data_IF_672306719575
#
_entry.id   IF_672306719575
#
_cell.length_a   1.000
_cell.length_b   1.000
_cell.length_c   1.000
_cell.angle_alpha   90.00
_cell.angle_beta   90.00
_cell.angle_gamma   90.00
#
_symmetry.space_group_name_H-M   'P 1'
#
loop_
_entity.id
_entity.type
_entity.pdbx_description
1 polymer ?
#
# COMPACT_ATOMS: atom_id res chain seq x y z
N UNK A 1 2.31 10.94 6.86
CA UNK A 1 3.99 11.14 6.57
C UNK A 1 4.64 12.37 5.33
N UNK A 2 5.19 13.21 5.82
CA UNK A 2 6.41 14.31 4.91
C UNK A 2 7.12 13.07 4.01
N UNK A 3 6.91 13.24 2.03
CA UNK A 3 7.44 12.46 1.77
C UNK A 3 8.89 13.67 0.82
N UNK A 4 10.26 13.68 0.97
CA UNK A 4 10.47 14.40 0.53
C UNK A 4 11.06 14.39 -1.28
N UNK A 5 10.77 13.09 -1.78
CA UNK A 5 10.59 13.04 -2.87
C UNK A 5 9.48 13.21 -3.97
N UNK A 6 8.77 14.09 -2.46
CA UNK A 6 7.42 14.54 -3.72
C UNK A 6 7.27 15.92 -2.96
N UNK A 7 8.42 16.83 -3.10
CA UNK A 7 8.14 18.01 -2.84
C UNK A 7 8.00 18.64 -1.81
N UNK A 8 8.26 17.50 -0.45
CA UNK A 8 7.73 17.34 1.01
C UNK A 8 5.94 17.20 0.97
N UNK A 9 5.60 17.21 0.55
CA UNK A 9 3.98 16.89 0.60
C UNK A 9 4.15 15.61 1.64
N UNK A 10 2.45 15.47 2.07
CA UNK A 10 2.22 14.45 3.00
C UNK A 10 1.44 13.12 2.14
N UNK A 11 1.88 12.14 2.63
CA UNK A 11 1.30 11.18 2.01
C UNK A 11 0.48 10.91 3.35
N UNK A 12 -0.56 10.45 2.58
CA UNK A 12 -1.94 10.11 4.24
C UNK A 12 -1.78 8.43 4.14
N UNK A 13 -2.35 7.89 5.12
CA UNK A 13 -2.43 6.47 5.18
C UNK A 13 -4.68 6.30 5.15
N UNK A 14 -4.68 6.24 4.35
CA UNK A 14 -6.42 6.52 4.01
C UNK A 14 -7.12 4.95 4.24
N UNK A 15 -8.29 5.04 4.24
CA UNK A 15 -9.20 3.62 4.29
C UNK A 15 -8.92 2.92 2.99
N UNK A 16 -8.74 3.86 2.11
CA UNK A 16 -8.58 3.02 0.98
C UNK A 16 -6.98 1.86 0.67
N UNK A 17 -6.13 2.43 1.08
CA UNK A 17 -4.62 2.05 1.12
C UNK A 17 -4.94 0.90 2.02
N UNK A 18 -5.80 1.22 3.50
CA UNK A 18 -5.56 -0.17 4.52
C UNK A 18 -6.37 -1.28 4.09
N UNK A 19 -7.20 -0.79 3.18
CA UNK A 19 -8.22 -1.91 2.39
C UNK A 19 -7.42 -2.69 1.19
N UNK A 20 -6.79 -2.10 0.92
CA UNK A 20 -5.93 -2.38 -0.55
C UNK A 20 -4.96 -3.51 -0.07
N UNK A 21 -4.47 -3.79 1.14
CA UNK A 21 -3.28 -4.27 1.96
C UNK A 21 -4.51 -6.05 1.90
N UNK A 22 -5.58 -5.43 2.23
CA UNK A 22 -6.89 -6.88 2.75
C UNK A 22 -7.30 -7.65 1.54
N UNK A 23 -7.72 -6.48 0.65
CA UNK A 23 -8.23 -6.56 -0.45
C UNK A 23 -7.61 -5.85 -2.11
N UNK A 24 -8.27 -6.86 -2.98
CA UNK A 24 -7.88 -6.43 -4.26
C UNK A 24 -9.57 -5.97 -5.32
N UNK A 25 -9.77 -4.79 -4.77
CA UNK A 25 -11.19 -4.33 -4.56
C UNK A 25 -12.02 -5.56 -4.47
N UNK A 26 -13.33 -6.08 -4.76
CA UNK A 26 -14.23 -6.46 -3.93
C UNK A 26 -13.12 -7.68 -3.59
N UNK A 27 -12.42 -8.60 -3.90
CA UNK A 27 -12.01 -9.70 -3.59
C UNK A 27 -11.36 -9.48 -2.43
N UNK A 28 -11.18 -10.80 -1.74
CA UNK A 28 -10.22 -10.92 -0.56
C UNK A 28 -8.49 -11.10 -0.98
N UNK A 29 -7.55 -10.87 -0.16
CA UNK A 29 -6.69 -11.33 -0.48
C UNK A 29 -6.06 -12.72 0.13
N UNK A 30 -5.76 -13.40 -0.25
CA UNK A 30 -4.98 -14.73 0.11
C UNK A 30 -4.29 -14.59 1.60
N UNK A 31 -4.58 -15.15 2.46
CA UNK A 31 -4.18 -14.93 3.83
C UNK A 31 -2.40 -14.30 4.08
N UNK A 32 -1.87 -15.75 3.65
CA UNK A 32 -0.65 -15.50 3.51
C UNK A 32 0.13 -14.35 2.86
N UNK A 33 -0.84 -13.52 1.68
CA UNK A 33 -0.70 -12.23 1.19
C UNK A 33 -0.31 -11.10 2.00
N UNK A 34 -1.74 -11.13 2.85
CA UNK A 34 -2.53 -10.16 3.89
C UNK A 34 -0.89 -10.18 4.87
N UNK A 35 -1.01 -11.16 5.29
CA UNK A 35 0.61 -10.99 6.62
C UNK A 35 1.86 -10.63 5.90
N UNK A 36 2.00 -11.37 4.93
CA UNK A 36 3.12 -10.62 3.69
C UNK A 36 3.32 -8.88 4.01
N UNK A 37 2.22 -8.57 3.44
CA UNK A 37 1.99 -7.11 3.26
C UNK A 37 2.21 -6.41 4.87
N UNK A 38 1.27 -6.75 6.00
CA UNK A 38 1.23 -5.99 7.09
C UNK A 38 2.71 -6.35 7.98
N UNK A 39 3.30 -7.43 7.42
CA UNK A 39 4.90 -7.52 8.51
C UNK A 39 5.22 -6.06 7.59
N UNK A 40 5.60 -6.10 6.21
CA UNK A 40 5.87 -4.79 5.88
C UNK A 40 5.20 -3.30 6.02
N UNK A 41 4.54 -3.58 6.77
CA UNK A 41 4.00 -1.78 7.28
C UNK A 41 4.99 -0.79 7.68
N UNK A 42 5.75 -1.61 8.74
CA UNK A 42 7.02 -0.57 9.71
C UNK A 42 7.66 -0.11 8.73
N UNK A 43 8.30 -0.67 7.44
CA UNK A 43 9.08 0.11 6.38
C UNK A 43 8.72 0.65 5.65
N UNK A 44 7.90 0.87 5.64
CA UNK A 44 6.80 2.08 4.74
C UNK A 44 7.67 3.67 4.89
N UNK A 45 7.62 3.97 6.45
CA UNK A 45 8.23 5.34 6.69
C UNK A 45 9.55 5.63 6.06
N UNK A 46 10.51 4.29 6.71
CA UNK A 46 11.72 4.44 6.27
C UNK A 46 11.88 4.48 4.97
N UNK A 47 11.03 3.93 3.78
CA UNK A 47 11.10 3.88 2.43
C UNK A 47 11.00 5.31 1.84
N UNK A 48 9.92 5.95 2.48
CA UNK A 48 9.31 7.42 1.31
C UNK A 48 10.23 8.33 2.38
N UNK A 49 10.62 7.93 3.18
CA UNK A 49 11.56 9.16 3.73
C UNK A 49 12.82 8.81 3.16
N UNK A 50 13.69 7.55 2.79
CA UNK A 50 14.51 7.86 1.94
C UNK A 50 14.70 8.11 0.65
N UNK A 51 15.60 9.17 0.53
CA UNK A 51 16.22 10.06 -0.48
C UNK A 51 17.00 8.92 -1.79
N UNK A 52 17.54 8.45 -1.16
CA UNK A 52 18.04 6.94 -2.47
C UNK A 52 17.41 6.14 -2.69
N UNK A 53 15.60 6.43 -2.87
CA UNK A 53 14.85 5.05 -2.78
C UNK A 53 14.65 5.25 -4.39
N UNK A 54 14.51 3.83 -5.20
CA UNK A 54 14.31 3.87 -6.20
C UNK A 54 13.01 4.30 -6.59
N UNK A 55 12.47 5.73 -7.48
CA UNK A 55 11.42 5.75 -8.05
C UNK A 55 10.96 5.93 -9.06
N UNK A 56 9.45 4.77 -9.29
CA UNK A 56 9.21 4.71 -10.68
C UNK A 56 7.43 5.17 -10.75
N UNK A 57 7.63 6.02 -11.85
CA UNK A 57 6.20 6.98 -11.97
C UNK A 57 5.52 6.42 -13.07
N UNK A 58 3.87 6.42 -12.39
CA UNK A 58 3.07 5.89 -13.31
C UNK A 58 1.91 6.39 -13.51
N UNK A 59 1.80 7.00 -14.98
CA UNK A 59 0.32 8.21 -14.81
C UNK A 59 -0.68 7.03 -15.67
N UNK A 60 -2.16 7.14 -14.89
CA UNK A 60 -2.94 6.22 -15.71
C UNK A 60 -4.35 6.72 -15.70
N UNK A 61 -5.21 6.81 -16.81
CA UNK A 61 -6.84 7.10 -16.94
C UNK A 61 -7.50 5.76 -16.02
N UNK A 62 -8.42 6.03 -14.99
CA UNK A 62 -9.28 5.21 -14.49
C UNK A 62 -10.58 5.49 -14.07
N UNK A 63 -11.01 4.16 -13.77
CA UNK A 63 -13.04 4.69 -13.91
C UNK A 63 -12.71 3.69 -12.18
N UNK A 64 -13.50 4.83 -11.48
CA UNK A 64 -14.15 4.37 -10.09
C UNK A 64 -14.84 5.46 -9.59
N UNK A 65 -16.02 4.26 -8.97
CA UNK A 65 -17.31 5.15 -8.09
C UNK A 65 -16.74 6.21 -7.43
N UNK A 66 -18.17 6.99 -7.86
CA UNK A 66 -17.78 8.22 -6.54
C UNK A 66 -19.44 8.13 -6.22
N UNK A 67 -19.81 8.62 -4.73
CA UNK A 67 -21.27 9.19 -4.50
C UNK A 67 -21.02 10.60 -5.00
N UNK A 68 -22.05 10.85 -6.09
CA UNK A 68 -22.98 12.24 -5.79
C UNK A 68 -23.72 12.88 -5.64
N UNK A 69 -24.14 12.83 -4.45
CA UNK A 69 -25.56 13.62 -4.00
C UNK A 69 -26.72 11.79 -3.81
N UNK A 70 -26.10 11.04 -3.03
CA UNK A 70 -26.37 9.28 -2.73
C UNK A 70 -26.54 8.78 -4.32
N UNK A 71 -26.30 9.17 -5.30
CA UNK A 71 -26.12 8.27 -6.89
C UNK A 71 -24.83 7.77 -6.72
N UNK A 72 -24.22 6.86 -7.27
CA UNK A 72 -23.03 5.57 -7.74
C UNK A 72 -22.69 6.52 -9.25
N UNK A 73 -22.22 7.33 -9.02
CA UNK A 73 -21.73 7.57 -10.48
C UNK A 73 -20.33 6.90 -11.04
N UNK A 74 -20.34 6.34 -12.16
CA UNK A 74 -18.72 6.10 -12.60
C UNK A 74 -17.97 7.20 -13.07
N UNK A 75 -16.75 7.60 -12.44
CA UNK A 75 -16.16 8.80 -13.23
C UNK A 75 -14.81 8.32 -13.31
N UNK A 76 -14.44 8.89 -14.47
CA UNK A 76 -13.01 8.69 -15.16
C UNK A 76 -12.41 9.73 -14.26
N UNK A 77 -11.28 9.26 -13.74
CA UNK A 77 -10.35 10.20 -13.48
C UNK A 77 -8.57 9.93 -13.98
N UNK A 78 -8.01 10.85 -14.07
CA UNK A 78 -6.57 10.49 -14.12
C UNK A 78 -6.08 10.20 -12.56
N UNK A 79 -4.63 9.10 -12.44
CA UNK A 79 -4.38 8.92 -11.45
C UNK A 79 -2.66 8.46 -11.45
N UNK A 80 -2.52 9.06 -10.63
CA UNK A 80 -0.33 8.93 -10.73
C UNK A 80 -0.07 8.22 -9.58
N UNK A 81 0.69 7.55 -9.77
CA UNK A 81 1.48 5.91 -8.75
C UNK A 81 2.88 6.61 -9.19
N UNK A 82 3.18 6.79 -7.65
CA UNK A 82 4.82 6.66 -7.31
C UNK A 82 4.70 5.19 -6.51
N UNK A 83 6.17 4.89 -7.46
CA UNK A 83 6.27 3.35 -6.42
C UNK A 83 8.00 3.44 -6.12
N UNK A 84 7.49 3.67 -4.50
CA UNK A 84 9.08 3.73 -4.18
C UNK A 84 9.72 2.22 -3.50
N UNK A 85 10.73 1.93 -4.47
CA UNK A 85 11.42 0.48 -4.52
C UNK A 85 12.60 0.32 -3.70
N UNK A 86 13.41 -0.19 -2.74
CA UNK A 86 13.92 -0.18 -1.60
C UNK A 86 14.78 -1.83 -1.38
N UNK A 87 15.97 -2.06 -1.17
CA UNK A 87 16.38 -3.51 -0.96
C UNK A 87 16.49 -3.14 0.43
N UNK A 88 15.88 -4.07 1.82
CA UNK A 88 15.87 -4.26 2.68
C UNK A 88 16.46 -5.55 3.15
N UNK A 89 17.72 -5.93 3.64
CA UNK A 89 18.29 -7.40 3.63
C UNK A 89 18.04 -7.75 2.55
N UNK A 90 17.62 -8.75 2.05
CA UNK A 90 17.57 -10.00 1.18
C UNK A 90 15.94 -9.38 -0.01
N UNK A 91 15.06 -8.38 0.67
CA UNK A 91 14.04 -8.33 0.33
C UNK A 91 13.76 -6.88 -0.67
N UNK A 92 13.29 -7.41 -1.91
CA UNK A 92 12.82 -5.81 -2.44
C UNK A 92 11.49 -5.21 -1.81
N UNK A 93 11.41 -4.44 -1.26
CA UNK A 93 10.13 -3.82 -0.85
C UNK A 93 9.26 -2.55 -1.78
N UNK A 94 8.53 -3.07 -2.28
CA UNK A 94 7.53 -1.77 -2.73
C UNK A 94 7.03 -0.88 -2.48
N UNK A 95 6.41 0.13 -1.82
CA UNK A 95 5.64 1.19 -1.69
C UNK A 95 4.92 2.07 -2.54
N UNK A 96 3.62 2.02 -2.62
CA UNK A 96 2.79 2.68 -3.77
C UNK A 96 2.30 3.51 -3.35
N UNK A 97 2.55 4.79 -3.86
CA UNK A 97 1.75 5.81 -3.34
C UNK A 97 0.77 6.15 -5.10
N UNK A 98 -0.51 6.95 -4.31
CA UNK A 98 -1.26 6.93 -5.65
C UNK A 98 -1.82 8.72 -5.11
N UNK A 99 -2.55 8.88 -5.96
CA UNK A 99 -3.23 10.29 -6.37
C UNK A 99 -4.20 10.47 -7.21
N UNK A 100 -5.40 10.79 -7.37
CA UNK A 100 -6.02 10.67 -7.58
C UNK A 100 -6.82 11.93 -8.46
N UNK A 101 -6.67 12.72 -9.87
CA UNK A 101 -6.96 14.15 -10.07
C UNK A 101 -5.76 15.04 -8.99
N UNK A 102 -6.56 15.95 -8.42
CA UNK A 102 -5.71 17.46 -7.59
C UNK A 102 -6.20 16.88 -6.55
N UNK A 103 -6.42 15.13 -6.13
CA UNK A 103 -6.40 14.85 -4.81
C UNK A 103 -5.27 14.73 -3.70
N UNK A 104 -5.06 14.30 -2.63
CA UNK A 104 -4.22 14.15 -1.63
C UNK A 104 -3.56 12.60 -2.13
N UNK A 105 -2.03 12.98 -2.43
CA UNK A 105 -1.12 11.90 -2.49
C UNK A 105 -1.53 10.68 -1.21
N UNK A 106 -1.45 9.27 -1.72
CA UNK A 106 -2.07 8.56 -0.03
C UNK A 106 -1.09 6.99 -0.68
N UNK A 107 -0.99 6.47 0.78
CA UNK A 107 -0.49 5.11 0.72
C UNK A 107 -2.01 4.38 0.09
N UNK A 108 -1.31 3.86 -0.79
CA UNK A 108 -2.21 3.03 -1.70
C UNK A 108 -1.65 1.11 -1.56
N UNK A 109 -0.35 1.02 -1.30
CA UNK A 109 -0.27 -0.51 -0.97
C UNK A 109 1.20 -0.57 -0.65
N UNK A 110 1.39 -1.82 -0.13
CA UNK A 110 3.19 -2.43 0.18
C UNK A 110 3.36 -3.68 -0.60
N UNK A 111 4.37 -4.22 -1.54
CA UNK A 111 4.97 -5.31 -1.81
C UNK A 111 5.87 -5.66 -1.83
N UNK A 112 6.77 -7.04 -1.00
CA UNK A 112 7.88 -7.25 -1.42
C UNK A 112 7.75 -9.55 -1.74
N UNK A 113 9.59 -9.48 -2.48
CA UNK A 113 9.20 -10.65 -3.36
C UNK A 113 9.28 -12.12 -2.36
N UNK A 114 10.32 -11.57 -1.10
CA UNK A 114 10.71 -12.62 -0.21
C UNK A 114 10.57 -12.37 1.46
N UNK A 115 9.43 -12.23 1.60
CA UNK A 115 9.00 -11.66 2.79
C UNK A 115 8.79 -13.04 3.44
N UNK A 116 9.62 -13.49 4.62
CA UNK A 116 9.74 -14.44 5.67
C UNK A 116 8.91 -13.62 6.79
N UNK A 117 8.01 -14.51 6.24
CA UNK A 117 6.68 -14.26 7.82
C UNK A 117 6.96 -15.23 8.79
N UNK A 118 7.92 -14.72 10.08
CA UNK A 118 8.36 -15.48 11.11
C UNK A 118 6.91 -16.19 11.39
N UNK A 119 6.85 -17.43 11.66
CA UNK A 119 5.66 -18.33 11.97
C UNK A 119 5.50 -19.01 13.58
N UNK A 120 5.72 -18.09 14.04
CA UNK A 120 6.21 -18.40 15.28
C UNK A 120 5.11 -17.62 16.15
N UNK A 121 3.87 -18.21 16.53
CA UNK A 121 2.83 -18.74 17.67
C UNK A 121 2.13 -19.58 17.32
N UNK A 122 2.73 -20.90 17.26
CA UNK A 122 1.84 -21.82 17.09
C UNK A 122 1.61 -22.48 18.72
N UNK A 123 0.50 -21.73 19.12
CA UNK A 123 -0.26 -22.22 20.11
C UNK A 123 -0.03 -23.33 20.51
N UNK A 124 0.61 -23.89 21.84
CA UNK A 124 0.77 -24.87 22.37
C UNK A 124 -0.93 -25.86 22.60
N UNK A 125 -1.19 -26.92 22.41
CA UNK A 125 -2.26 -27.71 22.34
C UNK A 125 -2.82 -27.23 23.94
N UNK A 126 -3.87 -26.92 24.31
CA UNK A 126 -4.45 -26.94 25.78
C UNK A 126 -4.61 -28.43 26.38
N UNK A 127 -4.19 -28.69 27.19
CA UNK A 127 -4.16 -30.64 27.81
C UNK A 127 -5.67 -30.64 27.65
N UNK A 128 -5.85 -31.65 27.15
CA UNK A 128 -7.54 -32.49 27.74
C UNK A 128 -7.81 -32.40 28.92
N UNK A 129 -8.68 -31.77 29.85
CA UNK A 129 -9.21 -32.29 30.81
C UNK A 129 -10.26 -34.00 30.64
#
# INVERSE_FOLDING_TARGET
>A
IKCPALSNEYVSFSRIGFNHLIRKGRIPRPRNEQKRRFVLLPYIEEIIKNPEAKIFYKHKRIKHKANRHGEKILIESEADFWIFAQKIKSCSVKVVIRQLGNGNKHFLSVMGNNVEVDNRVKNKKSPKK
#
